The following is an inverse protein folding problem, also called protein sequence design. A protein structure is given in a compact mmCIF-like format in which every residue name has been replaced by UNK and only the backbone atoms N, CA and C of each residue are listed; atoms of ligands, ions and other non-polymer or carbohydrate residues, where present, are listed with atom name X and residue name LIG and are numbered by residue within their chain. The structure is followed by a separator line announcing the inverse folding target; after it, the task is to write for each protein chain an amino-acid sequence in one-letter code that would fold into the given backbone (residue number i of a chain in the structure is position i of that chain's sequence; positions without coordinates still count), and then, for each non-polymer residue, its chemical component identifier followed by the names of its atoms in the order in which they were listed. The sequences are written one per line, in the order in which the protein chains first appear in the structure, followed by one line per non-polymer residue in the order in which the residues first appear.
data_IF_401492278820
#
_entry.id   IF_401492278820
#
_cell.length_a   1.000
_cell.length_b   1.000
_cell.length_c   1.000
_cell.angle_alpha   90.00
_cell.angle_beta   90.00
_cell.angle_gamma   90.00
#
_symmetry.space_group_name_H-M   'P 1'
#
loop_
_entity.id
_entity.type
_entity.pdbx_description
1 polymer ?
#
# COMPACT_ATOMS: atom_id res chain seq x y z
N UNK A 1 -18.12 25.38 10.17
CA UNK A 1 -17.70 24.47 8.98
C UNK A 1 -16.27 24.55 9.25
N UNK A 2 -16.06 22.93 8.95
CA UNK A 2 -14.74 22.14 9.19
C UNK A 2 -14.11 21.84 7.30
N UNK A 3 -13.06 22.70 7.31
CA UNK A 3 -12.59 22.68 6.14
C UNK A 3 -11.81 20.95 5.79
N UNK A 4 -12.18 20.32 4.85
CA UNK A 4 -11.90 19.29 4.25
C UNK A 4 -11.51 19.18 2.97
N UNK A 5 -10.96 20.76 2.74
CA UNK A 5 -10.49 20.51 1.78
C UNK A 5 -8.57 20.64 1.33
N UNK A 6 -8.19 19.30 2.46
CA UNK A 6 -6.92 19.32 1.90
C UNK A 6 -6.69 19.16 0.67
N UNK A 7 -5.84 20.51 0.20
CA UNK A 7 -5.33 20.59 -1.24
C UNK A 7 -4.54 19.37 -2.01
N UNK A 8 -5.08 18.84 -2.87
CA UNK A 8 -4.84 17.78 -3.38
C UNK A 8 -3.08 18.12 -3.44
N UNK A 9 -2.29 17.82 -2.97
CA UNK A 9 -0.83 17.78 -3.20
C UNK A 9 -0.31 17.03 -4.24
N UNK A 10 -0.39 17.40 -5.00
CA UNK A 10 0.44 16.72 -6.39
C UNK A 10 0.42 14.61 -6.18
N UNK A 11 1.78 14.26 -6.73
CA UNK A 11 1.98 12.93 -6.45
C UNK A 11 2.67 12.40 -5.02
N UNK A 12 2.46 11.77 -4.69
CA UNK A 12 3.40 10.99 -3.05
C UNK A 12 4.27 10.57 -4.02
N UNK A 13 4.59 9.86 -4.10
CA UNK A 13 6.01 9.35 -4.69
C UNK A 13 6.96 11.27 -4.89
N UNK A 14 6.47 12.02 -5.98
CA UNK A 14 7.19 13.11 -5.80
C UNK A 14 7.33 13.52 -4.86
N UNK A 15 7.13 13.87 -3.49
CA UNK A 15 7.20 14.15 -2.38
C UNK A 15 7.42 13.76 -1.22
N UNK A 16 8.27 12.33 -1.41
CA UNK A 16 8.99 11.60 -0.79
C UNK A 16 7.79 10.88 0.53
N UNK A 17 7.05 11.10 0.01
CA UNK A 17 5.51 10.52 0.91
C UNK A 17 5.25 9.15 1.10
N UNK A 18 5.78 8.50 -0.41
CA UNK A 18 5.50 7.02 -0.59
C UNK A 18 6.54 6.18 -0.08
N UNK A 19 6.59 5.30 0.39
CA UNK A 19 7.75 4.16 0.43
C UNK A 19 8.04 3.09 -0.11
N UNK A 20 6.50 2.49 -0.62
CA UNK A 20 6.53 1.37 -1.42
C UNK A 20 4.81 0.96 -1.51
N UNK A 21 5.22 0.27 -3.24
CA UNK A 21 3.69 0.12 -3.95
C UNK A 21 3.70 -1.82 -4.29
N UNK A 22 3.19 -2.20 -3.32
CA UNK A 22 2.55 -3.18 -3.28
C UNK A 22 1.14 -3.67 -4.06
N UNK A 23 0.73 -4.76 -4.73
CA UNK A 23 -0.61 -5.17 -5.12
C UNK A 23 -0.85 -5.97 -5.15
N UNK A 24 -1.86 -6.73 -4.49
CA UNK A 24 -2.39 -8.15 -4.36
C UNK A 24 -2.84 -8.73 -5.80
N UNK A 25 -2.26 -8.95 -6.58
CA UNK A 25 -2.77 -9.38 -7.74
C UNK A 25 -2.49 -11.30 -7.55
N UNK A 26 -3.50 -11.61 -7.31
CA UNK A 26 -3.80 -12.91 -6.82
C UNK A 26 -4.62 -13.75 -8.60
N UNK A 27 -3.85 -14.26 -8.92
CA UNK A 27 -5.20 -15.45 -10.19
C UNK A 27 -6.04 -16.15 -9.78
N UNK A 28 -6.10 -16.51 -8.44
CA UNK A 28 -7.37 -17.65 -7.68
C UNK A 28 -8.18 -17.11 -6.75
N UNK A 29 -8.11 -15.63 -6.87
CA UNK A 29 -8.93 -14.71 -5.81
C UNK A 29 -10.21 -14.51 -6.91
N UNK A 30 -11.37 -14.27 -5.80
CA UNK A 30 -12.68 -13.67 -6.24
C UNK A 30 -12.99 -13.69 -7.27
N UNK A 31 -12.30 -12.06 -7.38
CA UNK A 31 -12.14 -11.55 -8.78
C UNK A 31 -10.32 -11.60 -9.24
N UNK A 32 -9.59 -12.28 -10.26
CA UNK A 32 -8.66 -12.65 -10.98
C UNK A 32 -7.89 -10.84 -10.90
N UNK A 33 -6.50 -10.88 -10.09
CA UNK A 33 -5.92 -9.99 -10.20
C UNK A 33 -6.86 -8.73 -9.80
N UNK A 34 -7.84 -8.53 -8.89
CA UNK A 34 -8.11 -7.11 -9.29
C UNK A 34 -8.15 -6.91 -7.59
N UNK A 35 -6.84 -6.25 -7.25
CA UNK A 35 -6.32 -6.18 -5.65
C UNK A 35 -7.30 -4.61 -5.05
N UNK A 36 -7.71 -5.28 -4.27
CA UNK A 36 -8.77 -4.55 -3.03
C UNK A 36 -9.01 -4.21 -1.81
N UNK A 37 -7.63 -3.65 -1.20
CA UNK A 37 -7.27 -3.61 0.11
C UNK A 37 -7.73 -2.65 0.75
N UNK A 38 -8.34 -2.64 1.72
CA UNK A 38 -9.57 -2.48 2.74
C UNK A 38 -9.20 -1.92 3.96
N UNK A 39 -7.98 -2.91 4.47
CA UNK A 39 -7.21 -2.78 5.66
C UNK A 39 -5.58 -2.91 5.70
N UNK A 40 -5.05 -1.85 6.53
CA UNK A 40 -3.52 -1.97 6.48
C UNK A 40 -3.19 -1.46 7.88
N UNK A 41 -2.09 -2.82 8.67
CA UNK A 41 -2.20 -2.68 10.02
C UNK A 41 -0.38 -3.30 9.71
N UNK A 42 0.03 -1.61 10.01
CA UNK A 42 1.81 -2.34 10.50
C UNK A 42 1.88 -2.76 11.68
N UNK A 43 2.92 -3.76 11.95
CA UNK A 43 3.14 -4.44 13.16
C UNK A 43 4.50 -5.04 13.06
N UNK A 44 5.74 -4.94 14.04
CA UNK A 44 6.85 -4.82 13.84
C UNK A 44 7.77 -5.03 13.12
N UNK A 45 7.19 -3.96 11.87
CA UNK A 45 8.34 -4.36 10.53
C UNK A 45 7.73 -4.87 9.17
N UNK A 46 6.27 -5.74 9.47
CA UNK A 46 5.54 -5.89 8.75
C UNK A 46 4.50 -5.29 8.59
N UNK A 47 3.82 -5.47 6.98
CA UNK A 47 2.25 -5.03 6.87
C UNK A 47 1.80 -5.87 6.50
N UNK A 48 0.56 -6.17 7.40
CA UNK A 48 -0.79 -6.76 7.70
C UNK A 48 -1.73 -6.22 6.78
N UNK A 49 -2.42 -6.62 5.76
CA UNK A 49 -3.54 -5.91 4.67
C UNK A 49 -4.81 -6.91 4.20
N UNK A 50 -5.64 -6.66 4.31
CA UNK A 50 -6.77 -7.56 3.63
C UNK A 50 -7.10 -7.17 2.55
N UNK A 51 -7.56 -8.04 1.70
CA UNK A 51 -7.97 -7.50 -0.03
C UNK A 51 -9.18 -8.52 0.10
N UNK A 52 -10.26 -7.38 -0.15
CA UNK A 52 -11.46 -8.20 -0.40
C UNK A 52 -11.30 -9.18 -1.47
N UNK A 53 -10.78 -9.50 -2.21
CA UNK A 53 -10.93 -10.52 -3.71
C UNK A 53 -9.94 -11.58 -3.40
N UNK A 54 -8.76 -11.17 -2.49
CA UNK A 54 -7.70 -12.26 -2.65
C UNK A 54 -7.34 -12.91 -0.68
N UNK A 55 -8.30 -12.36 0.38
CA UNK A 55 -7.79 -12.55 1.72
C UNK A 55 -6.73 -11.74 2.40
N UNK A 56 -6.00 -12.34 2.95
CA UNK A 56 -5.32 -11.68 3.97
C UNK A 56 -3.69 -12.06 3.54
N UNK A 57 -2.87 -10.94 3.78
CA UNK A 57 -1.40 -10.61 2.87
C UNK A 57 -0.71 -10.62 4.33
N UNK A 58 0.53 -10.36 4.53
CA UNK A 58 1.46 -10.04 5.06
C UNK A 58 2.86 -9.75 4.24
N UNK A 59 3.37 -8.55 4.41
CA UNK A 59 4.59 -7.88 3.42
C UNK A 59 5.62 -7.36 4.40
N UNK A 60 6.96 -7.63 3.86
CA UNK A 60 7.79 -6.67 4.77
C UNK A 60 8.63 -5.55 4.11
N UNK A 61 8.40 -4.39 4.82
CA UNK A 61 9.04 -3.28 3.63
C UNK A 61 10.29 -3.73 4.13
N UNK A 62 11.44 -3.52 2.89
CA UNK A 62 12.70 -3.79 2.51
C UNK A 62 13.11 -2.35 2.86
N UNK A 63 14.57 -2.25 3.51
CA UNK A 63 15.07 -1.18 3.55
C UNK A 63 15.42 -0.44 2.38
N UNK A 64 15.24 0.95 2.23
CA UNK A 64 15.93 1.62 0.96
C UNK A 64 16.86 1.70 0.89
N UNK A 65 17.70 0.52 -0.12
CA UNK A 65 18.36 0.61 -0.31
C UNK A 65 19.01 1.68 -1.04
N UNK A 66 20.24 2.83 -0.09
CA UNK A 66 20.57 4.23 -0.36
C UNK A 66 20.79 4.15 -2.53
N UNK A 67 20.70 4.82 -3.15
CA UNK A 67 20.97 4.93 -4.39
C UNK A 67 22.74 5.00 -3.89
N UNK A 68 23.24 4.39 -4.82
CA UNK A 68 24.80 4.52 -4.27
C UNK A 68 24.78 5.60 -5.60
N UNK A 69 25.64 6.84 -4.64
CA UNK A 69 25.89 8.03 -5.39
C UNK A 69 26.76 7.85 -6.28
#
# INVERSE_FOLDING_TARGET
MVDISGDLMGNLYTQGREIAVFKAHDPIGYIPNSPGAWSVMPWKGNIFFSDINSGMWAVKVQPAERPIS
#
